data_IF_655700506063
#
_entry.id   IF_655700506063
#
_cell.length_a   1.000
_cell.length_b   1.000
_cell.length_c   1.000
_cell.angle_alpha   90.00
_cell.angle_beta   90.00
_cell.angle_gamma   90.00
#
_symmetry.space_group_name_H-M   'P 1'
#
loop_
_entity.id
_entity.type
_entity.pdbx_description
1 polymer ?
#
# COMPACT_ATOMS: atom_id res chain seq x y z
N UNK A 1 17.85 -34.02 -14.40
CA UNK A 1 16.24 -34.54 -13.57
C UNK A 1 16.16 -33.52 -12.68
N UNK A 2 16.00 -32.54 -12.88
CA UNK A 2 16.14 -31.35 -11.31
C UNK A 2 15.01 -31.43 -10.41
N UNK A 3 15.34 -32.02 -9.25
CA UNK A 3 13.92 -32.23 -8.11
C UNK A 3 13.58 -30.50 -7.91
N UNK A 4 11.88 -30.63 -8.32
CA UNK A 4 11.47 -29.52 -7.88
C UNK A 4 11.30 -29.17 -6.41
N UNK A 5 12.16 -28.12 -6.70
CA UNK A 5 12.80 -27.89 -5.00
C UNK A 5 11.29 -27.11 -4.12
N UNK A 6 11.12 -28.35 -2.90
CA UNK A 6 10.02 -28.10 -1.90
C UNK A 6 10.09 -26.67 -1.61
N UNK A 7 9.21 -26.01 -1.27
CA UNK A 7 8.60 -25.04 -0.82
C UNK A 7 9.15 -25.08 1.07
N UNK A 8 9.86 -24.66 1.08
CA UNK A 8 10.10 -24.81 3.16
C UNK A 8 8.94 -23.81 3.81
N UNK A 9 8.33 -25.21 4.55
CA UNK A 9 7.11 -25.08 5.36
C UNK A 9 6.98 -23.73 6.05
N UNK A 10 8.19 -23.57 6.31
CA UNK A 10 8.78 -21.75 7.08
C UNK A 10 8.06 -20.63 6.28
N UNK A 11 8.50 -20.72 4.85
CA UNK A 11 8.34 -19.85 3.69
C UNK A 11 6.92 -19.22 3.88
N UNK A 12 6.41 -19.99 3.26
CA UNK A 12 4.77 -19.80 3.23
C UNK A 12 3.76 -19.22 4.54
N UNK A 13 4.09 -20.11 5.91
CA UNK A 13 3.90 -19.53 7.14
C UNK A 13 4.34 -18.19 7.33
N UNK A 14 5.70 -17.61 7.00
CA UNK A 14 6.11 -16.57 7.38
C UNK A 14 5.37 -15.33 6.35
N UNK A 15 5.26 -15.85 5.18
CA UNK A 15 4.26 -14.74 4.74
C UNK A 15 2.85 -14.93 4.99
N UNK A 16 1.99 -15.62 5.09
CA UNK A 16 0.86 -15.53 5.63
C UNK A 16 1.25 -14.87 7.23
N UNK A 17 1.66 -15.18 7.79
CA UNK A 17 2.50 -14.47 9.25
C UNK A 17 2.37 -12.66 8.96
N UNK A 18 2.97 -12.22 7.92
CA UNK A 18 3.38 -11.15 7.51
C UNK A 18 2.14 -10.38 6.96
N UNK A 19 1.05 -11.53 5.77
CA UNK A 19 0.07 -10.89 5.20
C UNK A 19 -1.11 -10.72 6.64
N UNK A 20 -1.05 -11.63 7.56
CA UNK A 20 -1.89 -11.31 8.92
C UNK A 20 -1.48 -10.12 9.99
N UNK A 21 -0.01 -9.87 9.79
CA UNK A 21 0.23 -8.92 10.23
C UNK A 21 -0.63 -7.84 9.87
N UNK A 22 0.03 -7.48 8.15
CA UNK A 22 -0.61 -6.30 7.89
C UNK A 22 -1.95 -6.09 7.97
N UNK A 23 -2.93 -7.40 7.92
CA UNK A 23 -4.08 -7.18 7.87
C UNK A 23 -4.51 -6.63 9.66
N UNK A 24 -4.00 -7.14 10.65
CA UNK A 24 -3.54 -6.28 11.78
C UNK A 24 -3.71 -4.74 11.85
N UNK A 25 -2.71 -4.30 10.79
CA UNK A 25 -1.91 -2.90 10.61
C UNK A 25 -3.25 -2.24 9.93
N UNK A 26 -4.14 -3.60 8.76
CA UNK A 26 -5.77 -2.27 8.18
C UNK A 26 -6.64 -2.66 9.39
N UNK A 27 -6.74 -2.71 10.31
CA UNK A 27 -7.30 -2.79 11.49
C UNK A 27 -7.17 -1.79 12.86
N UNK A 28 -6.56 -0.78 12.12
CA UNK A 28 -7.42 0.35 13.05
C UNK A 28 -8.91 1.20 12.25
N UNK A 29 -9.42 1.46 13.43
CA UNK A 29 -10.62 2.00 13.98
C UNK A 29 -9.73 3.31 14.04
N UNK A 30 -9.95 4.20 13.52
CA UNK A 30 -9.47 5.53 13.00
C UNK A 30 -10.03 6.20 14.47
N UNK A 31 -9.19 6.61 15.27
CA UNK A 31 -9.92 7.86 16.40
C UNK A 31 -10.47 8.77 15.93
N UNK A 32 -11.95 8.35 15.83
CA UNK A 32 -12.90 9.77 15.74
C UNK A 32 -13.37 9.93 17.26
N UNK A 33 -12.17 10.78 17.73
CA UNK A 33 -11.65 11.31 18.99
C UNK A 33 -11.24 12.67 19.38
N UNK A 34 -12.05 13.46 18.62
CA UNK A 34 -11.49 14.90 18.45
C UNK A 34 -11.39 15.32 20.21
N UNK A 35 -10.49 15.19 20.85
CA UNK A 35 -10.09 15.92 21.90
C UNK A 35 -9.96 17.57 21.55
N UNK A 36 -10.70 18.28 22.48
CA UNK A 36 -10.27 19.36 22.66
C UNK A 36 -9.29 20.58 23.07
N UNK A 37 -7.96 19.95 23.19
CA UNK A 37 -6.90 20.38 23.54
C UNK A 37 -5.58 20.73 22.70
N UNK A 38 -5.76 20.77 21.20
CA UNK A 38 -4.34 21.04 20.16
C UNK A 38 -4.96 21.99 19.14
N UNK A 39 -4.51 23.29 19.09
CA UNK A 39 -4.93 24.29 18.51
C UNK A 39 -4.57 24.16 17.06
N UNK A 40 -4.40 23.20 16.44
CA UNK A 40 -4.04 22.88 15.22
C UNK A 40 -4.87 21.35 14.50
N UNK A 41 -5.86 21.47 14.70
CA UNK A 41 -6.46 20.24 14.94
C UNK A 41 -8.00 20.23 14.31
N UNK A 42 -8.45 21.31 13.61
CA UNK A 42 -9.88 20.76 13.69
C UNK A 42 -9.59 21.88 11.81
N UNK A 43 -9.00 21.25 10.98
CA UNK A 43 -8.97 21.58 9.49
C UNK A 43 -10.19 20.55 9.15
N UNK A 44 -11.21 20.55 8.68
CA UNK A 44 -12.29 19.42 8.90
C UNK A 44 -12.45 19.50 7.13
N UNK A 45 -12.58 20.45 6.87
CA UNK A 45 -12.64 21.15 5.16
C UNK A 45 -11.47 20.10 4.67
N UNK A 46 -10.13 20.55 4.70
CA UNK A 46 -8.82 20.03 3.86
C UNK A 46 -8.98 18.31 4.15
N UNK A 47 -9.33 17.45 5.40
CA UNK A 47 -9.55 16.28 5.83
C UNK A 47 -10.71 15.79 4.79
N UNK A 48 -11.95 16.39 4.85
CA UNK A 48 -13.36 16.03 4.65
C UNK A 48 -13.02 16.02 2.55
N UNK A 49 -12.52 17.39 1.86
CA UNK A 49 -11.72 17.22 0.94
C UNK A 49 -11.15 16.30 -0.01
N UNK A 50 -9.98 15.47 1.40
CA UNK A 50 -8.92 14.83 0.64
C UNK A 50 -9.61 13.31 0.35
N UNK A 51 -10.43 13.16 1.71
CA UNK A 51 -11.47 12.07 1.74
C UNK A 51 -12.12 11.80 0.11
N UNK A 52 -13.14 12.84 0.19
CA UNK A 52 -14.03 13.13 -0.99
C UNK A 52 -12.87 12.46 -2.10
N UNK A 53 -11.54 13.11 -2.33
CA UNK A 53 -11.18 12.81 -3.58
C UNK A 53 -10.50 11.62 -3.63
N UNK A 54 -10.11 11.13 -2.39
CA UNK A 54 -10.01 9.32 -2.37
C UNK A 54 -11.04 8.49 -2.71
N UNK A 55 -12.14 8.78 -2.63
CA UNK A 55 -13.23 8.24 -2.76
C UNK A 55 -13.34 8.07 -4.21
N UNK A 56 -13.64 9.56 -4.66
CA UNK A 56 -13.88 9.78 -6.35
C UNK A 56 -12.64 9.28 -7.13
N UNK A 57 -11.39 8.36 -6.69
CA UNK A 57 -10.07 7.78 -7.55
C UNK A 57 -10.98 6.42 -7.98
N UNK A 58 -11.15 6.02 -9.14
CA UNK A 58 -11.53 5.08 -9.69
C UNK A 58 -10.73 4.22 -9.95
N UNK A 59 -11.35 3.27 -9.48
CA UNK A 59 -11.17 1.11 -9.32
C UNK A 59 -10.06 0.92 -10.68
N UNK A 60 -10.22 1.87 -11.41
CA UNK A 60 -9.15 0.86 -12.71
C UNK A 60 -7.70 1.43 -13.01
N UNK A 61 -8.17 2.96 -12.45
CA UNK A 61 -6.92 4.01 -12.18
C UNK A 61 -6.17 3.21 -11.39
N UNK A 62 -6.47 2.76 -10.13
CA UNK A 62 -5.78 1.85 -9.49
C UNK A 62 -5.22 0.68 -10.11
N UNK A 63 -6.21 -0.31 -10.34
CA UNK A 63 -5.57 -1.19 -11.23
C UNK A 63 -4.71 -1.10 -12.39
N UNK A 64 -4.64 -0.38 -13.09
CA UNK A 64 -3.73 0.08 -14.19
C UNK A 64 -2.81 0.27 -13.41
N UNK A 65 -2.22 1.45 -12.40
CA UNK A 65 -1.31 1.86 -11.52
C UNK A 65 -0.80 0.43 -11.23
N UNK A 66 -1.44 -0.95 -10.89
CA UNK A 66 -0.72 -2.04 -10.43
C UNK A 66 -0.12 -2.20 -11.50
N UNK A 67 -0.91 -3.25 -12.97
CA UNK A 67 -0.64 -3.50 -13.73
C UNK A 67 0.47 -2.36 -14.47
N UNK A 68 0.96 -1.02 -14.09
CA UNK A 68 2.09 -0.35 -14.75
C UNK A 68 3.35 -0.79 -13.86
N UNK A 69 2.78 -1.52 -12.43
CA UNK A 69 4.58 -1.80 -11.91
C UNK A 69 5.81 -2.83 -12.67
N UNK A 70 5.26 -3.66 -12.99
CA UNK A 70 5.87 -4.42 -13.68
C UNK A 70 7.17 -3.62 -14.50
N UNK A 71 6.60 -3.01 -15.32
CA UNK A 71 7.24 -1.83 -16.12
C UNK A 71 8.39 -1.20 -15.78
N UNK A 72 7.38 -0.65 -14.76
CA UNK A 72 8.41 0.95 -13.89
C UNK A 72 9.26 0.03 -13.44
N UNK A 73 9.37 -1.43 -12.36
CA UNK A 73 10.46 -1.83 -12.12
C UNK A 73 11.38 -2.49 -12.97
N UNK A 74 10.87 -2.78 -14.27
CA UNK A 74 12.17 -3.23 -15.47
C UNK A 74 12.72 -2.01 -15.71
N UNK A 75 12.27 -0.77 -15.92
CA UNK A 75 12.78 0.80 -15.93
C UNK A 75 13.40 0.79 -14.86
N UNK A 76 13.52 0.87 -13.39
CA UNK A 76 14.09 0.80 -12.81
C UNK A 76 15.60 0.26 -13.00
N UNK A 77 15.52 -1.54 -13.25
CA UNK A 77 16.77 -2.21 -13.34
C UNK A 77 17.72 -2.14 -14.16
N UNK A 78 16.67 -1.57 -15.76
CA UNK A 78 17.57 -0.64 -16.35
C UNK A 78 18.35 0.37 -16.35
N UNK A 79 17.72 1.22 -15.39
CA UNK A 79 18.70 2.02 -15.09
C UNK A 79 19.87 2.29 -13.98
N UNK A 80 19.77 0.66 -13.45
CA UNK A 80 20.62 0.67 -12.33
C UNK A 80 20.20 1.32 -11.27
N UNK A 81 18.79 1.19 -10.79
CA UNK A 81 17.70 2.15 -9.53
C UNK A 81 18.13 3.47 -9.32
N UNK A 82 18.74 4.24 -10.85
CA UNK A 82 18.83 5.58 -11.15
C UNK A 82 17.14 5.88 -11.37
N UNK A 83 16.71 7.64 -11.02
CA UNK A 83 15.60 8.14 -11.43
C UNK A 83 15.51 7.73 -12.89
N UNK A 84 13.85 7.12 -12.73
CA UNK A 84 13.01 6.99 -13.77
C UNK A 84 12.04 7.79 -14.35
N UNK A 85 11.28 8.46 -15.39
CA UNK A 85 10.18 9.29 -15.25
C UNK A 85 9.12 8.99 -14.82
N UNK A 86 9.69 7.83 -13.99
CA UNK A 86 7.87 7.29 -13.08
C UNK A 86 8.36 7.65 -11.26
#
# INVERSE_FOLDING_TARGET
MPSIGGYHPYGLASILAELESNRACVGYAWPMNCSPSTPSTCLPEPRMALLDEWCNIPQDQIDNLILSMPRRCKACIASSGRHTPY
#
